data_IF_450454859898
#
_entry.id   IF_450454859898
#
_cell.length_a   1.000
_cell.length_b   1.000
_cell.length_c   1.000
_cell.angle_alpha   90.00
_cell.angle_beta   90.00
_cell.angle_gamma   90.00
#
_symmetry.space_group_name_H-M   'P 1'
#
loop_
_entity.id
_entity.type
_entity.pdbx_description
1 polymer ?
2 non-polymer ?
3 non-polymer ?
4 water ?
#
# COMPACT_ATOMS: atom_id res chain seq x y z
N UNK A 1 6.25 -12.91 4.38
CA UNK A 1 5.54 -14.02 3.75
C UNK A 1 4.04 -13.94 4.04
N UNK A 2 3.28 -14.81 3.38
CA UNK A 2 1.83 -14.83 3.55
C UNK A 2 1.44 -15.81 4.65
N UNK A 3 0.42 -15.44 5.42
CA UNK A 3 -0.06 -16.26 6.53
C UNK A 3 -1.57 -16.42 6.46
N UNK A 4 -2.18 -16.96 7.52
CA UNK A 4 -3.62 -17.09 7.55
C UNK A 4 -4.34 -15.75 7.50
N UNK A 5 -3.67 -14.67 7.92
CA UNK A 5 -4.28 -13.35 7.89
C UNK A 5 -4.65 -12.90 6.48
N UNK A 6 -4.06 -13.53 5.46
CA UNK A 6 -4.37 -13.24 4.07
C UNK A 6 -5.14 -14.37 3.39
N UNK A 7 -5.44 -15.46 4.11
CA UNK A 7 -5.91 -16.68 3.46
C UNK A 7 -7.19 -16.40 2.67
N UNK A 8 -8.11 -15.62 3.24
CA UNK A 8 -9.34 -15.29 2.54
C UNK A 8 -9.04 -14.70 1.16
N UNK A 9 -8.19 -13.68 1.13
CA UNK A 9 -7.80 -13.11 -0.14
C UNK A 9 -7.20 -14.14 -1.07
N UNK A 10 -6.29 -14.96 -0.53
CA UNK A 10 -5.70 -16.02 -1.34
C UNK A 10 -6.78 -16.95 -1.86
N UNK A 11 -7.74 -17.31 -1.01
CA UNK A 11 -8.83 -18.16 -1.47
C UNK A 11 -9.57 -17.49 -2.61
N UNK A 12 -9.84 -16.18 -2.49
CA UNK A 12 -10.54 -15.47 -3.54
C UNK A 12 -9.80 -15.57 -4.86
N UNK A 13 -8.46 -15.57 -4.81
CA UNK A 13 -7.69 -15.76 -6.04
C UNK A 13 -7.86 -17.18 -6.55
N UNK A 14 -7.68 -18.17 -5.67
CA UNK A 14 -7.64 -19.56 -6.11
C UNK A 14 -8.99 -19.98 -6.66
N UNK A 15 -10.06 -19.70 -5.91
CA UNK A 15 -11.40 -19.98 -6.38
C UNK A 15 -11.70 -19.23 -7.68
N UNK A 16 -11.05 -18.08 -7.89
CA UNK A 16 -11.23 -17.36 -9.14
C UNK A 16 -10.66 -18.15 -10.31
N UNK A 17 -9.53 -18.80 -10.11
CA UNK A 17 -8.87 -19.50 -11.21
C UNK A 17 -9.56 -20.82 -11.53
N UNK A 18 -9.78 -21.65 -10.49
CA UNK A 18 -10.37 -22.97 -10.71
C UNK A 18 -11.72 -22.83 -11.39
N UNK A 19 -12.59 -21.98 -10.83
CA UNK A 19 -13.91 -21.76 -11.42
C UNK A 19 -13.79 -21.30 -12.86
N UNK A 20 -12.76 -20.51 -13.18
CA UNK A 20 -12.53 -20.14 -14.57
C UNK A 20 -12.15 -21.35 -15.40
N UNK A 21 -11.15 -22.11 -14.95
CA UNK A 21 -10.65 -23.23 -15.74
C UNK A 21 -11.75 -24.25 -15.98
N UNK A 22 -12.40 -24.70 -14.90
CA UNK A 22 -13.48 -25.66 -15.01
C UNK A 22 -14.57 -25.15 -15.95
N UNK A 23 -14.76 -23.84 -16.05
CA UNK A 23 -15.72 -23.32 -17.00
C UNK A 23 -15.21 -23.50 -18.43
N UNK A 24 -14.01 -23.02 -18.72
CA UNK A 24 -13.50 -23.08 -20.08
C UNK A 24 -13.30 -24.53 -20.53
N UNK A 25 -12.75 -25.36 -19.64
CA UNK A 25 -12.57 -26.77 -19.94
C UNK A 25 -13.90 -27.44 -20.29
N UNK A 26 -15.00 -26.89 -19.79
CA UNK A 26 -16.31 -27.45 -20.10
C UNK A 26 -16.92 -26.93 -21.38
N UNK A 27 -16.51 -25.74 -21.84
CA UNK A 27 -17.13 -25.12 -23.00
C UNK A 27 -16.16 -25.00 -24.18
N UNK A 28 -15.03 -24.33 -23.98
CA UNK A 28 -14.02 -24.14 -25.03
C UNK A 28 -12.66 -24.48 -24.45
N UNK A 29 -12.30 -25.77 -24.42
CA UNK A 29 -10.99 -26.14 -23.87
C UNK A 29 -9.82 -25.44 -24.57
N UNK A 30 -9.90 -25.29 -25.89
CA UNK A 30 -8.82 -24.62 -26.62
C UNK A 30 -8.57 -23.20 -26.13
N UNK A 31 -9.40 -22.68 -25.22
CA UNK A 31 -9.26 -21.33 -24.70
C UNK A 31 -9.12 -21.29 -23.18
N UNK A 32 -8.62 -22.36 -22.54
CA UNK A 32 -8.35 -22.25 -21.10
C UNK A 32 -7.28 -21.20 -20.83
N UNK A 33 -6.20 -21.21 -21.61
CA UNK A 33 -5.08 -20.31 -21.32
C UNK A 33 -5.44 -18.84 -21.52
N UNK A 34 -6.07 -18.42 -22.63
CA UNK A 34 -6.44 -17.00 -22.74
C UNK A 34 -7.49 -16.60 -21.71
N UNK A 35 -8.54 -17.42 -21.57
CA UNK A 35 -9.61 -17.08 -20.66
C UNK A 35 -9.12 -16.89 -19.23
N UNK A 36 -8.29 -17.82 -18.76
CA UNK A 36 -7.66 -17.66 -17.45
C UNK A 36 -6.94 -16.32 -17.35
N UNK A 37 -6.16 -15.99 -18.37
CA UNK A 37 -5.46 -14.71 -18.38
C UNK A 37 -6.45 -13.56 -18.20
N UNK A 38 -7.58 -13.62 -18.91
CA UNK A 38 -8.61 -12.60 -18.75
C UNK A 38 -9.00 -12.47 -17.28
N UNK A 39 -9.34 -13.60 -16.65
CA UNK A 39 -9.68 -13.57 -15.23
C UNK A 39 -8.55 -12.93 -14.43
N UNK A 40 -7.32 -13.37 -14.69
CA UNK A 40 -6.19 -12.82 -13.97
C UNK A 40 -6.13 -11.31 -14.17
N UNK A 41 -6.29 -10.85 -15.41
CA UNK A 41 -6.29 -9.42 -15.67
C UNK A 41 -7.33 -8.72 -14.83
N UNK A 42 -8.55 -9.26 -14.80
CA UNK A 42 -9.61 -8.67 -13.98
C UNK A 42 -9.14 -8.54 -12.54
N UNK A 43 -8.57 -9.61 -11.99
CA UNK A 43 -8.14 -9.58 -10.60
C UNK A 43 -7.13 -8.46 -10.39
N UNK A 44 -6.21 -8.29 -11.33
CA UNK A 44 -5.21 -7.23 -11.22
C UNK A 44 -5.89 -5.89 -10.99
N UNK A 45 -6.89 -5.57 -11.83
CA UNK A 45 -7.59 -4.31 -11.67
C UNK A 45 -8.30 -4.26 -10.31
N UNK A 46 -8.94 -5.36 -9.92
CA UNK A 46 -9.64 -5.40 -8.65
C UNK A 46 -8.67 -5.20 -7.50
N UNK A 47 -7.40 -5.58 -7.70
CA UNK A 47 -6.42 -5.43 -6.64
C UNK A 47 -5.83 -4.02 -6.56
N UNK A 48 -6.24 -3.12 -7.45
CA UNK A 48 -5.73 -1.75 -7.43
C UNK A 48 -6.72 -0.75 -6.86
N UNK A 49 -7.87 -1.20 -6.36
CA UNK A 49 -8.94 -0.30 -5.96
C UNK A 49 -8.82 0.23 -4.54
N UNK A 50 -7.92 -0.32 -3.73
CA UNK A 50 -7.68 0.15 -2.36
C UNK A 50 -8.94 0.06 -1.50
N UNK A 51 -9.83 -0.86 -1.82
CA UNK A 51 -11.07 -0.98 -1.07
C UNK A 51 -10.80 -1.63 0.29
N UNK A 52 -11.59 -1.27 1.31
CA UNK A 52 -11.38 -1.86 2.65
C UNK A 52 -11.51 -3.37 2.65
N UNK A 53 -12.32 -3.94 1.77
CA UNK A 53 -12.43 -5.39 1.67
C UNK A 53 -11.10 -6.00 1.25
N UNK A 54 -10.36 -5.32 0.37
CA UNK A 54 -9.06 -5.83 -0.04
C UNK A 54 -8.10 -5.88 1.14
N UNK A 55 -8.07 -4.84 1.96
CA UNK A 55 -7.21 -4.84 3.13
C UNK A 55 -7.64 -5.90 4.13
N UNK A 56 -8.95 -6.09 4.30
CA UNK A 56 -9.44 -7.12 5.22
C UNK A 56 -9.02 -8.50 4.74
N UNK A 57 -9.11 -8.77 3.43
CA UNK A 57 -8.82 -10.09 2.92
C UNK A 57 -7.32 -10.38 2.85
N UNK A 58 -6.52 -9.39 2.44
CA UNK A 58 -5.09 -9.58 2.25
C UNK A 58 -4.26 -8.97 3.39
N UNK A 59 -4.90 -8.67 4.52
CA UNK A 59 -4.23 -8.13 5.71
C UNK A 59 -3.74 -6.71 5.50
N UNK A 60 -2.79 -6.50 4.59
CA UNK A 60 -2.17 -5.20 4.40
C UNK A 60 -2.16 -4.81 2.93
N UNK A 61 -1.96 -3.51 2.68
CA UNK A 61 -1.90 -3.00 1.32
C UNK A 61 -0.64 -3.46 0.60
N UNK A 62 0.45 -3.67 1.33
CA UNK A 62 1.68 -4.17 0.70
C UNK A 62 1.46 -5.56 0.11
N UNK A 63 0.79 -6.44 0.86
CA UNK A 63 0.43 -7.75 0.32
C UNK A 63 -0.54 -7.63 -0.84
N UNK A 64 -1.44 -6.64 -0.77
CA UNK A 64 -2.38 -6.40 -1.87
C UNK A 64 -1.62 -6.11 -3.16
N UNK A 65 -0.62 -5.23 -3.07
CA UNK A 65 0.13 -4.86 -4.28
C UNK A 65 1.08 -5.97 -4.71
N UNK A 66 1.57 -6.78 -3.77
CA UNK A 66 2.35 -7.96 -4.14
C UNK A 66 1.51 -8.93 -4.96
N UNK A 67 0.28 -9.22 -4.50
CA UNK A 67 -0.61 -10.08 -5.26
C UNK A 67 -1.00 -9.44 -6.59
N UNK A 68 -1.13 -8.11 -6.61
CA UNK A 68 -1.43 -7.38 -7.84
C UNK A 68 -0.32 -7.59 -8.87
N UNK A 69 0.94 -7.50 -8.45
CA UNK A 69 2.06 -7.75 -9.35
C UNK A 69 2.10 -9.22 -9.79
N UNK A 70 1.79 -10.15 -8.88
CA UNK A 70 1.79 -11.56 -9.25
C UNK A 70 0.73 -11.85 -10.31
N UNK A 71 -0.46 -11.29 -10.14
CA UNK A 71 -1.51 -11.47 -11.14
C UNK A 71 -1.13 -10.83 -12.46
N UNK A 72 -0.43 -9.68 -12.41
CA UNK A 72 0.06 -9.05 -13.63
C UNK A 72 1.02 -9.97 -14.39
N UNK A 73 1.98 -10.55 -13.67
CA UNK A 73 2.94 -11.46 -14.32
C UNK A 73 2.25 -12.70 -14.87
N UNK A 74 1.32 -13.28 -14.12
CA UNK A 74 0.59 -14.44 -14.63
C UNK A 74 -0.16 -14.09 -15.90
N UNK A 75 -0.84 -12.93 -15.91
CA UNK A 75 -1.56 -12.50 -17.09
C UNK A 75 -0.63 -12.35 -18.29
N UNK A 76 0.52 -11.71 -18.08
CA UNK A 76 1.39 -11.45 -19.23
C UNK A 76 2.01 -12.74 -19.76
N UNK A 77 2.36 -13.67 -18.86
CA UNK A 77 2.93 -14.94 -19.31
C UNK A 77 1.89 -15.73 -20.10
N UNK A 78 0.67 -15.82 -19.57
CA UNK A 78 -0.39 -16.54 -20.28
C UNK A 78 -0.69 -15.89 -21.63
N UNK A 79 -0.71 -14.56 -21.67
CA UNK A 79 -0.99 -13.86 -22.92
C UNK A 79 0.12 -14.07 -23.94
N UNK A 80 1.37 -14.09 -23.50
CA UNK A 80 2.47 -14.34 -24.43
C UNK A 80 2.38 -15.75 -24.99
N UNK A 81 2.07 -16.73 -24.15
CA UNK A 81 1.91 -18.09 -24.66
C UNK A 81 0.74 -18.18 -25.64
N UNK A 82 -0.36 -17.50 -25.32
CA UNK A 82 -1.52 -17.49 -26.21
C UNK A 82 -1.18 -16.86 -27.56
N UNK A 83 -0.44 -15.75 -27.54
CA UNK A 83 -0.01 -15.11 -28.79
C UNK A 83 0.89 -16.04 -29.59
N UNK A 84 1.81 -16.72 -28.92
CA UNK A 84 2.70 -17.63 -29.62
C UNK A 84 1.92 -18.78 -30.25
N UNK A 85 0.94 -19.31 -29.55
CA UNK A 85 0.22 -20.48 -30.02
C UNK A 85 -0.88 -20.17 -31.03
N UNK A 86 -1.34 -18.91 -31.10
CA UNK A 86 -2.51 -18.61 -31.94
C UNK A 86 -2.31 -17.42 -32.86
N UNK A 87 -1.07 -16.98 -33.09
CA UNK A 87 -0.86 -15.87 -33.98
C UNK A 87 0.60 -15.54 -34.16
N UNK A 88 0.85 -14.34 -34.69
CA UNK A 88 2.18 -13.83 -34.92
C UNK A 88 2.34 -12.46 -34.31
N UNK A 89 3.02 -11.58 -35.05
CA UNK A 89 3.31 -10.24 -34.57
C UNK A 89 2.27 -9.20 -34.97
N UNK A 90 1.44 -9.50 -35.96
CA UNK A 90 0.38 -8.58 -36.36
C UNK A 90 -0.74 -9.38 -37.02
N UNK A 91 -1.98 -9.09 -36.61
CA UNK A 91 -3.11 -9.86 -37.09
C UNK A 91 -3.53 -9.50 -38.50
N UNK A 92 -4.40 -10.34 -39.05
CA UNK A 92 -4.93 -10.13 -40.40
C UNK A 92 -6.25 -9.37 -40.39
N UNK A 93 -7.06 -9.52 -39.35
CA UNK A 93 -8.31 -8.81 -39.22
C UNK A 93 -8.29 -7.94 -37.97
N UNK A 94 -9.28 -7.05 -37.87
CA UNK A 94 -9.32 -6.07 -36.79
C UNK A 94 -9.41 -6.73 -35.42
N UNK A 95 -10.13 -7.86 -35.32
CA UNK A 95 -10.28 -8.53 -34.04
C UNK A 95 -8.94 -9.03 -33.51
N UNK A 96 -8.09 -9.56 -34.40
CA UNK A 96 -6.77 -10.02 -33.99
C UNK A 96 -5.81 -8.85 -33.75
N UNK A 97 -5.93 -7.78 -34.53
CA UNK A 97 -5.08 -6.61 -34.34
C UNK A 97 -5.36 -5.92 -33.01
N UNK A 98 -6.61 -5.97 -32.54
CA UNK A 98 -6.91 -5.46 -31.22
C UNK A 98 -6.13 -6.22 -30.14
N UNK A 99 -6.10 -7.55 -30.26
CA UNK A 99 -5.30 -8.33 -29.33
C UNK A 99 -3.82 -8.06 -29.43
N UNK A 100 -3.32 -7.86 -30.66
CA UNK A 100 -1.92 -7.51 -30.85
C UNK A 100 -1.57 -6.21 -30.14
N UNK A 101 -2.37 -5.17 -30.36
CA UNK A 101 -2.14 -3.89 -29.70
C UNK A 101 -2.24 -4.01 -28.20
N UNK A 102 -3.24 -4.74 -27.71
CA UNK A 102 -3.42 -4.90 -26.27
C UNK A 102 -2.22 -5.59 -25.63
N UNK A 103 -1.71 -6.65 -26.26
CA UNK A 103 -0.59 -7.38 -25.69
C UNK A 103 0.69 -6.53 -25.75
N UNK A 104 0.85 -5.74 -26.82
CA UNK A 104 2.01 -4.86 -26.89
C UNK A 104 1.97 -3.80 -25.79
N UNK A 105 0.81 -3.21 -25.56
CA UNK A 105 0.68 -2.21 -24.50
C UNK A 105 0.90 -2.85 -23.13
N UNK A 106 0.35 -4.04 -22.91
CA UNK A 106 0.54 -4.72 -21.63
C UNK A 106 2.01 -4.99 -21.37
N UNK A 107 2.72 -5.53 -22.37
CA UNK A 107 4.14 -5.82 -22.20
C UNK A 107 4.94 -4.55 -21.96
N UNK A 108 4.66 -3.48 -22.72
CA UNK A 108 5.38 -2.23 -22.53
C UNK A 108 5.15 -1.66 -21.14
N UNK A 109 3.90 -1.68 -20.66
CA UNK A 109 3.60 -1.13 -19.34
C UNK A 109 4.27 -1.96 -18.26
N UNK A 110 4.26 -3.28 -18.39
CA UNK A 110 4.89 -4.13 -17.38
C UNK A 110 6.39 -3.91 -17.36
N UNK A 111 7.01 -3.72 -18.53
CA UNK A 111 8.43 -3.39 -18.57
C UNK A 111 8.71 -2.05 -17.91
N UNK A 112 7.87 -1.04 -18.17
CA UNK A 112 8.11 0.28 -17.62
C UNK A 112 7.85 0.30 -16.11
N UNK A 113 7.03 -0.62 -15.60
CA UNK A 113 6.72 -0.65 -14.17
C UNK A 113 7.99 -0.80 -13.34
N UNK A 114 8.96 -1.57 -13.83
CA UNK A 114 10.29 -1.59 -13.22
C UNK A 114 11.24 -0.61 -13.90
N UNK A 115 10.78 0.65 -13.94
CA UNK A 115 11.63 1.79 -14.33
C UNK A 115 11.35 2.98 -13.43
N UNK A 116 10.97 2.74 -12.18
CA UNK A 116 10.58 3.81 -11.28
C UNK A 116 11.72 4.70 -10.81
N UNK A 117 12.96 4.19 -10.86
CA UNK A 117 14.09 5.02 -10.47
C UNK A 117 14.28 6.19 -11.43
N UNK A 118 14.06 5.96 -12.72
CA UNK A 118 14.29 6.98 -13.74
C UNK A 118 13.08 7.84 -14.04
N UNK A 119 11.91 7.51 -13.47
CA UNK A 119 10.66 8.18 -13.80
C UNK A 119 10.03 8.72 -12.52
N UNK A 120 9.56 9.96 -12.58
CA UNK A 120 8.81 10.54 -11.47
C UNK A 120 7.52 9.76 -11.24
N UNK A 121 7.04 9.79 -10.00
CA UNK A 121 5.92 8.94 -9.61
C UNK A 121 4.65 9.27 -10.40
N UNK A 122 4.39 10.56 -10.64
CA UNK A 122 3.19 10.93 -11.38
C UNK A 122 3.28 10.51 -12.85
N UNK A 123 4.46 10.68 -13.46
CA UNK A 123 4.64 10.18 -14.82
C UNK A 123 4.56 8.66 -14.87
N UNK A 124 5.07 7.99 -13.83
CA UNK A 124 4.94 6.54 -13.74
C UNK A 124 3.47 6.14 -13.70
N UNK A 125 2.66 6.83 -12.89
CA UNK A 125 1.24 6.52 -12.81
C UNK A 125 0.53 6.79 -14.13
N UNK A 126 0.86 7.90 -14.80
CA UNK A 126 0.22 8.23 -16.07
C UNK A 126 0.55 7.20 -17.13
N UNK A 127 1.79 6.72 -17.17
CA UNK A 127 2.14 5.64 -18.09
C UNK A 127 1.43 4.35 -17.71
N UNK A 128 1.36 4.07 -16.40
CA UNK A 128 0.73 2.84 -15.92
C UNK A 128 -0.75 2.79 -16.27
N UNK A 129 -1.41 3.96 -16.34
CA UNK A 129 -2.85 4.00 -16.57
C UNK A 129 -3.24 3.53 -17.97
N UNK A 130 -2.28 3.33 -18.88
CA UNK A 130 -2.59 2.78 -20.19
C UNK A 130 -3.04 1.32 -20.14
N UNK A 131 -2.94 0.68 -18.97
CA UNK A 131 -3.48 -0.66 -18.80
C UNK A 131 -4.98 -0.67 -19.07
N UNK A 132 -5.67 0.43 -18.78
CA UNK A 132 -7.10 0.50 -19.06
C UNK A 132 -7.37 0.44 -20.56
N UNK A 133 -6.59 1.18 -21.36
CA UNK A 133 -6.74 1.11 -22.80
C UNK A 133 -6.41 -0.27 -23.32
N UNK A 134 -5.34 -0.89 -22.80
CA UNK A 134 -4.98 -2.25 -23.21
C UNK A 134 -6.09 -3.24 -22.87
N UNK A 135 -6.68 -3.09 -21.67
CA UNK A 135 -7.77 -3.96 -21.23
C UNK A 135 -9.00 -3.80 -22.10
N UNK A 136 -9.34 -2.56 -22.47
CA UNK A 136 -10.48 -2.33 -23.35
C UNK A 136 -10.23 -2.93 -24.72
N UNK A 137 -9.00 -2.79 -25.24
CA UNK A 137 -8.67 -3.40 -26.52
C UNK A 137 -8.78 -4.92 -26.45
N UNK A 138 -8.32 -5.52 -25.36
CA UNK A 138 -8.42 -6.96 -25.19
C UNK A 138 -9.87 -7.42 -25.09
N UNK A 139 -10.71 -6.65 -24.40
CA UNK A 139 -12.13 -7.00 -24.31
C UNK A 139 -12.81 -6.91 -25.68
N UNK A 140 -12.48 -5.88 -26.45
CA UNK A 140 -13.00 -5.78 -27.81
C UNK A 140 -12.56 -6.98 -28.64
N UNK A 141 -11.28 -7.32 -28.55
CA UNK A 141 -10.76 -8.50 -29.25
C UNK A 141 -11.55 -9.74 -28.88
N UNK A 142 -11.74 -9.97 -27.58
CA UNK A 142 -12.42 -11.18 -27.10
C UNK A 142 -13.84 -11.23 -27.63
N UNK A 143 -14.56 -10.10 -27.55
CA UNK A 143 -15.98 -10.14 -27.87
C UNK A 143 -16.22 -10.24 -29.37
N UNK A 144 -15.46 -9.52 -30.19
CA UNK A 144 -15.63 -9.72 -31.62
C UNK A 144 -15.11 -11.07 -32.10
N UNK A 145 -14.15 -11.68 -31.40
CA UNK A 145 -13.73 -13.03 -31.75
C UNK A 145 -14.80 -14.06 -31.39
N UNK A 146 -15.40 -13.96 -30.22
CA UNK A 146 -16.34 -14.98 -29.75
C UNK A 146 -17.76 -14.80 -30.26
N UNK A 147 -18.16 -13.58 -30.63
CA UNK A 147 -19.49 -13.40 -31.18
C UNK A 147 -20.55 -13.66 -30.13
N UNK A 148 -21.55 -14.48 -30.49
CA UNK A 148 -22.68 -14.79 -29.63
C UNK A 148 -22.38 -15.89 -28.62
N UNK A 149 -21.20 -16.51 -28.69
CA UNK A 149 -20.82 -17.50 -27.69
C UNK A 149 -20.67 -16.88 -26.30
N UNK A 150 -20.47 -15.57 -26.22
CA UNK A 150 -20.33 -14.86 -24.95
C UNK A 150 -21.51 -13.93 -24.68
N UNK A 151 -22.59 -14.06 -25.45
CA UNK A 151 -23.77 -13.22 -25.30
C UNK A 151 -25.03 -14.07 -25.13
N UNK A 152 -24.88 -15.29 -24.64
CA UNK A 152 -25.99 -16.20 -24.41
C UNK A 152 -26.21 -16.38 -22.91
N UNK A 153 -27.17 -17.24 -22.58
CA UNK A 153 -27.51 -17.54 -21.19
C UNK A 153 -26.84 -18.86 -20.81
N UNK A 154 -25.57 -18.78 -20.46
CA UNK A 154 -24.81 -19.95 -20.04
C UNK A 154 -23.70 -19.51 -19.10
N UNK A 155 -23.07 -20.49 -18.45
CA UNK A 155 -22.10 -20.20 -17.41
C UNK A 155 -20.89 -19.46 -17.95
N UNK A 156 -20.43 -19.83 -19.15
CA UNK A 156 -19.26 -19.18 -19.73
C UNK A 156 -19.51 -17.70 -19.96
N UNK A 157 -20.68 -17.37 -20.52
CA UNK A 157 -21.02 -15.98 -20.77
C UNK A 157 -21.09 -15.19 -19.47
N UNK A 158 -21.74 -15.76 -18.45
CA UNK A 158 -21.85 -15.08 -17.16
C UNK A 158 -20.48 -14.85 -16.54
N UNK A 159 -19.62 -15.86 -16.56
CA UNK A 159 -18.31 -15.74 -15.95
C UNK A 159 -17.46 -14.69 -16.66
N UNK A 160 -17.39 -14.77 -17.99
CA UNK A 160 -16.58 -13.83 -18.75
C UNK A 160 -17.11 -12.41 -18.58
N UNK A 161 -18.43 -12.23 -18.69
CA UNK A 161 -19.00 -10.91 -18.54
C UNK A 161 -18.82 -10.34 -17.15
N UNK A 162 -18.97 -11.19 -16.13
CA UNK A 162 -18.84 -10.73 -14.75
C UNK A 162 -17.41 -10.26 -14.47
N UNK A 163 -16.42 -11.08 -14.86
CA UNK A 163 -15.04 -10.66 -14.61
C UNK A 163 -14.66 -9.45 -15.46
N UNK A 164 -15.12 -9.38 -16.70
CA UNK A 164 -14.83 -8.23 -17.54
C UNK A 164 -15.44 -6.95 -16.97
N UNK A 165 -16.69 -7.03 -16.51
CA UNK A 165 -17.35 -5.86 -15.95
C UNK A 165 -16.70 -5.45 -14.63
N UNK A 166 -16.31 -6.41 -13.80
CA UNK A 166 -15.62 -6.07 -12.56
C UNK A 166 -14.30 -5.38 -12.84
N UNK A 167 -13.52 -5.90 -13.80
CA UNK A 167 -12.28 -5.24 -14.15
C UNK A 167 -12.49 -3.84 -14.71
N UNK A 168 -13.49 -3.68 -15.57
CA UNK A 168 -13.78 -2.38 -16.15
C UNK A 168 -14.18 -1.37 -15.07
N UNK A 169 -15.06 -1.78 -14.16
CA UNK A 169 -15.51 -0.88 -13.10
C UNK A 169 -14.37 -0.56 -12.14
N UNK A 170 -13.54 -1.54 -11.80
CA UNK A 170 -12.41 -1.30 -10.92
C UNK A 170 -11.42 -0.32 -11.54
N UNK A 171 -11.10 -0.52 -12.82
CA UNK A 171 -10.19 0.40 -13.49
C UNK A 171 -10.74 1.80 -13.58
N UNK A 172 -12.03 1.92 -13.95
CA UNK A 172 -12.64 3.24 -14.04
C UNK A 172 -12.66 3.94 -12.69
N UNK A 173 -12.99 3.20 -11.63
CA UNK A 173 -13.04 3.80 -10.29
C UNK A 173 -11.65 4.28 -9.87
N UNK A 174 -10.64 3.43 -10.03
CA UNK A 174 -9.32 3.80 -9.52
C UNK A 174 -8.70 4.92 -10.36
N UNK A 175 -8.97 4.94 -11.67
CA UNK A 175 -8.31 5.92 -12.53
C UNK A 175 -9.05 7.26 -12.53
N UNK A 176 -10.38 7.25 -12.52
CA UNK A 176 -11.16 8.46 -12.73
C UNK A 176 -11.93 8.94 -11.50
N UNK A 177 -12.33 8.03 -10.62
CA UNK A 177 -13.25 8.38 -9.54
C UNK A 177 -12.63 8.39 -8.16
N UNK A 178 -11.57 7.62 -7.93
CA UNK A 178 -11.07 7.44 -6.57
C UNK A 178 -10.61 8.75 -5.95
N UNK A 179 -9.89 9.58 -6.72
CA UNK A 179 -9.38 10.83 -6.18
C UNK A 179 -10.42 11.94 -6.15
N UNK A 180 -11.60 11.71 -6.73
CA UNK A 180 -12.66 12.73 -6.79
C UNK A 180 -13.78 12.48 -5.79
N UNK A 181 -14.17 11.23 -5.57
CA UNK A 181 -15.31 10.92 -4.71
C UNK A 181 -14.91 10.22 -3.41
N UNK A 182 -13.74 9.60 -3.35
CA UNK A 182 -13.34 8.81 -2.20
C UNK A 182 -12.45 9.56 -1.23
N UNK A 183 -12.35 10.88 -1.34
CA UNK A 183 -11.59 11.71 -0.42
C UNK A 183 -12.54 12.66 0.29
N UNK A 184 -13.40 12.15 1.18
CA UNK A 184 -14.45 12.99 1.75
C UNK A 184 -14.02 13.83 2.93
N UNK A 185 -12.79 13.67 3.43
CA UNK A 185 -12.35 14.43 4.60
C UNK A 185 -11.67 15.69 4.12
N UNK A 186 -12.40 16.81 4.17
CA UNK A 186 -11.87 18.11 3.77
C UNK A 186 -11.35 18.84 4.99
N UNK A 187 -10.11 19.32 4.92
CA UNK A 187 -9.50 19.98 6.05
C UNK A 187 -8.68 21.19 5.62
N UNK A 188 -8.35 22.00 6.61
CA UNK A 188 -7.49 23.16 6.45
C UNK A 188 -6.25 23.00 7.29
N UNK A 189 -5.10 23.35 6.72
CA UNK A 189 -3.85 23.33 7.48
C UNK A 189 -3.84 24.52 8.42
N UNK A 190 -3.73 24.26 9.72
CA UNK A 190 -3.80 25.31 10.73
C UNK A 190 -2.47 25.66 11.36
N UNK A 191 -1.54 24.70 11.47
CA UNK A 191 -0.26 24.95 12.11
C UNK A 191 0.81 24.10 11.45
N UNK A 192 2.01 24.68 11.32
CA UNK A 192 3.17 23.98 10.80
C UNK A 192 4.35 24.22 11.73
N UNK A 193 5.09 23.16 12.02
CA UNK A 193 6.25 23.24 12.90
C UNK A 193 7.39 22.45 12.30
N UNK A 194 8.57 23.05 12.26
CA UNK A 194 9.77 22.40 11.74
C UNK A 194 10.51 21.76 12.90
N UNK A 195 10.50 20.42 12.94
CA UNK A 195 11.10 19.70 14.06
C UNK A 195 12.62 19.71 13.98
N UNK A 196 13.19 19.57 12.78
CA UNK A 196 14.63 19.64 12.60
C UNK A 196 14.89 20.22 11.21
N UNK A 197 16.11 20.01 10.70
CA UNK A 197 16.50 20.59 9.42
C UNK A 197 15.72 20.03 8.24
N UNK A 198 15.06 18.87 8.38
CA UNK A 198 14.38 18.28 7.25
C UNK A 198 13.03 17.65 7.57
N UNK A 199 12.45 17.88 8.74
CA UNK A 199 11.17 17.29 9.10
C UNK A 199 10.21 18.38 9.53
N UNK A 200 8.99 18.33 9.02
CA UNK A 200 7.97 19.32 9.34
C UNK A 200 6.70 18.63 9.83
N UNK A 201 6.08 19.21 10.85
CA UNK A 201 4.83 18.72 11.40
C UNK A 201 3.68 19.57 10.89
N UNK A 202 2.60 18.93 10.46
CA UNK A 202 1.44 19.57 9.88
C UNK A 202 0.23 19.24 10.73
N UNK A 203 -0.49 20.27 11.17
CA UNK A 203 -1.73 20.13 11.92
C UNK A 203 -2.89 20.52 11.01
N UNK A 204 -3.91 19.66 10.96
CA UNK A 204 -5.03 19.80 10.05
C UNK A 204 -6.32 19.84 10.86
N UNK A 205 -7.17 20.81 10.59
CA UNK A 205 -8.51 20.87 11.15
C UNK A 205 -9.50 20.38 10.10
N UNK A 206 -10.24 19.32 10.43
CA UNK A 206 -11.15 18.68 9.49
C UNK A 206 -12.58 19.14 9.71
N UNK A 207 -13.38 18.98 8.67
CA UNK A 207 -14.80 19.32 8.75
C UNK A 207 -15.59 18.25 9.50
N UNK A 208 -15.14 17.01 9.46
CA UNK A 208 -15.78 15.89 10.14
C UNK A 208 -14.78 15.17 11.01
N UNK A 209 -15.23 14.52 12.08
CA UNK A 209 -14.32 13.68 12.86
C UNK A 209 -13.73 12.56 12.01
N UNK A 210 -12.45 12.28 12.23
CA UNK A 210 -11.72 11.27 11.50
C UNK A 210 -11.41 10.10 12.44
N UNK A 211 -11.81 8.91 12.06
CA UNK A 211 -11.67 7.73 12.90
C UNK A 211 -10.46 6.93 12.43
N UNK A 212 -9.54 6.68 13.35
CA UNK A 212 -8.33 5.92 13.05
C UNK A 212 -7.82 5.31 14.35
N UNK A 213 -6.92 4.36 14.22
CA UNK A 213 -6.21 3.77 15.35
C UNK A 213 -4.73 4.02 15.18
N UNK A 214 -4.05 4.26 16.31
CA UNK A 214 -2.63 4.57 16.27
C UNK A 214 -1.84 3.47 15.58
N UNK A 215 -0.93 3.88 14.70
CA UNK A 215 -0.21 2.96 13.84
C UNK A 215 -0.73 2.88 12.43
N UNK A 216 -1.80 3.60 12.10
CA UNK A 216 -2.38 3.61 10.78
C UNK A 216 -1.91 4.83 10.00
N UNK A 217 -2.15 4.81 8.69
CA UNK A 217 -1.75 5.88 7.80
C UNK A 217 -2.93 6.29 6.91
N UNK A 218 -2.72 7.34 6.13
CA UNK A 218 -3.76 7.84 5.24
C UNK A 218 -3.10 8.53 4.05
N UNK A 219 -3.87 8.68 2.98
CA UNK A 219 -3.41 9.35 1.77
C UNK A 219 -3.87 10.80 1.79
N UNK A 220 -2.92 11.72 1.70
CA UNK A 220 -3.18 13.15 1.78
C UNK A 220 -3.04 13.79 0.40
N UNK A 221 -3.99 14.65 0.05
CA UNK A 221 -3.92 15.47 -1.16
C UNK A 221 -3.90 16.93 -0.74
N UNK A 222 -2.88 17.66 -1.18
CA UNK A 222 -2.67 19.06 -0.81
C UNK A 222 -3.04 19.93 -2.01
N UNK A 223 -3.79 20.99 -1.76
CA UNK A 223 -4.23 21.92 -2.80
C UNK A 223 -3.62 23.29 -2.49
N UNK A 224 -2.46 23.55 -3.07
CA UNK A 224 -1.79 24.83 -2.95
C UNK A 224 -1.16 25.18 -4.29
N UNK A 225 -1.01 26.48 -4.55
CA UNK A 225 -0.33 26.92 -5.76
C UNK A 225 1.13 26.50 -5.73
N UNK A 226 1.56 25.77 -6.76
CA UNK A 226 2.90 25.24 -6.82
C UNK A 226 3.06 23.84 -6.25
N UNK A 227 2.00 23.26 -5.69
CA UNK A 227 2.05 21.93 -5.12
C UNK A 227 1.36 20.92 -6.03
N UNK A 228 1.85 19.69 -6.00
CA UNK A 228 1.19 18.61 -6.70
C UNK A 228 0.03 18.07 -5.86
N UNK A 229 -1.05 17.70 -6.53
CA UNK A 229 -2.29 17.27 -5.86
C UNK A 229 -2.41 15.76 -5.75
N UNK A 230 -1.38 15.02 -6.15
CA UNK A 230 -1.43 13.57 -6.06
C UNK A 230 -1.45 13.13 -4.59
N UNK A 231 -2.14 12.03 -4.28
CA UNK A 231 -2.22 11.57 -2.89
C UNK A 231 -0.91 10.90 -2.47
N UNK A 232 -0.42 11.28 -1.30
CA UNK A 232 0.78 10.65 -0.76
C UNK A 232 0.44 9.98 0.57
N UNK A 233 0.98 8.78 0.82
CA UNK A 233 0.71 8.11 2.09
C UNK A 233 1.58 8.68 3.21
N UNK A 234 0.96 8.99 4.33
CA UNK A 234 1.65 9.43 5.53
C UNK A 234 0.98 8.81 6.74
N UNK A 235 1.80 8.37 7.71
CA UNK A 235 1.27 7.86 8.96
C UNK A 235 0.65 9.00 9.77
N UNK A 236 -0.50 8.72 10.39
CA UNK A 236 -1.11 9.70 11.28
C UNK A 236 -0.29 9.76 12.56
N UNK A 237 0.20 10.95 12.90
CA UNK A 237 1.11 11.13 14.02
C UNK A 237 0.45 11.78 15.22
N UNK A 238 -0.87 11.74 15.30
CA UNK A 238 -1.57 12.26 16.45
C UNK A 238 -2.90 12.88 16.05
N UNK A 239 -3.56 13.45 17.05
CA UNK A 239 -4.83 14.12 16.83
C UNK A 239 -6.02 13.21 17.05
N UNK A 240 -7.14 13.83 17.40
CA UNK A 240 -8.39 13.09 17.57
C UNK A 240 -9.55 14.00 17.18
N UNK A 241 -10.65 13.38 16.75
CA UNK A 241 -11.81 14.13 16.32
C UNK A 241 -11.58 14.87 15.02
N UNK A 242 -11.62 16.20 15.08
CA UNK A 242 -11.45 17.04 13.90
C UNK A 242 -10.06 17.65 13.81
N UNK A 243 -9.06 17.04 14.45
CA UNK A 243 -7.68 17.50 14.40
C UNK A 243 -6.79 16.32 14.07
N UNK A 244 -5.86 16.52 13.13
CA UNK A 244 -4.94 15.48 12.70
C UNK A 244 -3.53 16.03 12.65
N UNK A 245 -2.56 15.16 12.90
CA UNK A 245 -1.15 15.50 12.81
C UNK A 245 -0.45 14.57 11.81
N UNK A 246 0.41 15.16 10.98
CA UNK A 246 1.26 14.40 10.07
C UNK A 246 2.68 14.92 10.16
N UNK A 247 3.63 14.00 10.24
CA UNK A 247 5.05 14.37 10.33
C UNK A 247 5.75 13.91 9.06
N UNK A 248 6.22 14.87 8.27
CA UNK A 248 6.75 14.62 6.94
C UNK A 248 8.24 14.92 6.95
N UNK A 249 9.05 13.92 6.57
CA UNK A 249 10.48 14.08 6.38
C UNK A 249 10.77 14.33 4.91
N UNK A 250 11.79 15.13 4.65
CA UNK A 250 12.18 15.44 3.28
C UNK A 250 12.85 14.23 2.65
N UNK A 251 12.22 13.68 1.61
CA UNK A 251 12.78 12.53 0.90
C UNK A 251 12.66 12.66 -0.61
N UNK A 252 12.26 13.82 -1.10
CA UNK A 252 12.06 14.00 -2.53
C UNK A 252 11.50 15.38 -2.79
N UNK A 253 11.10 15.60 -4.05
CA UNK A 253 10.66 16.93 -4.46
C UNK A 253 9.39 17.35 -3.72
N UNK A 254 8.41 16.45 -3.59
CA UNK A 254 7.15 16.82 -2.96
C UNK A 254 7.31 17.04 -1.47
N UNK A 255 8.07 16.19 -0.79
CA UNK A 255 8.27 16.36 0.65
C UNK A 255 9.17 17.54 0.96
N UNK A 256 10.15 17.81 0.10
CA UNK A 256 10.94 19.04 0.24
C UNK A 256 10.07 20.27 0.03
N UNK A 257 9.14 20.20 -0.92
CA UNK A 257 8.18 21.28 -1.12
C UNK A 257 7.31 21.47 0.12
N UNK A 258 6.89 20.37 0.74
CA UNK A 258 6.12 20.45 1.97
C UNK A 258 6.92 21.14 3.07
N UNK A 259 8.20 20.76 3.19
CA UNK A 259 9.05 21.34 4.23
C UNK A 259 9.29 22.83 3.99
N UNK A 260 9.44 23.23 2.73
CA UNK A 260 9.89 24.58 2.44
C UNK A 260 8.75 25.58 2.23
N UNK A 261 7.76 25.23 1.40
CA UNK A 261 6.81 26.20 0.87
C UNK A 261 5.38 26.00 1.34
N UNK A 262 5.08 24.93 2.07
CA UNK A 262 3.71 24.70 2.52
C UNK A 262 3.26 25.81 3.46
N UNK A 263 2.02 26.28 3.27
CA UNK A 263 1.49 27.41 4.01
C UNK A 263 0.26 26.97 4.82
N UNK A 264 0.07 27.63 5.96
CA UNK A 264 -1.12 27.40 6.76
C UNK A 264 -2.34 27.99 6.06
N UNK A 265 -3.48 27.31 6.21
CA UNK A 265 -4.69 27.70 5.54
C UNK A 265 -4.94 27.02 4.21
N UNK A 266 -4.01 26.19 3.75
CA UNK A 266 -4.20 25.47 2.50
C UNK A 266 -5.22 24.34 2.67
N UNK A 267 -5.85 23.97 1.57
CA UNK A 267 -6.83 22.89 1.57
C UNK A 267 -6.13 21.54 1.49
N UNK A 268 -6.67 20.57 2.22
CA UNK A 268 -6.20 19.19 2.15
C UNK A 268 -7.41 18.27 2.12
N UNK A 269 -7.24 17.11 1.49
CA UNK A 269 -8.26 16.08 1.48
C UNK A 269 -7.66 14.75 1.89
N UNK A 270 -8.42 14.00 2.68
CA UNK A 270 -8.05 12.66 3.12
C UNK A 270 -9.18 11.70 2.80
N UNK A 271 -8.81 10.46 2.51
CA UNK A 271 -9.77 9.43 2.10
C UNK A 271 -10.25 8.60 3.29
N UNK A 272 -9.34 7.90 3.95
CA UNK A 272 -9.66 7.03 5.08
C UNK A 272 -8.35 6.58 5.71
N UNK A 273 -8.46 5.72 6.72
CA UNK A 273 -7.31 5.19 7.44
C UNK A 273 -7.00 3.80 6.94
N UNK A 274 -5.71 3.54 6.68
CA UNK A 274 -5.21 2.25 6.25
C UNK A 274 -4.17 1.76 7.25
N UNK A 275 -3.99 0.46 7.31
CA UNK A 275 -2.90 -0.12 8.08
C UNK A 275 -3.25 -1.30 8.95
N UNK A 276 -2.26 -2.15 9.19
CA UNK A 276 -2.42 -3.32 10.04
C UNK A 276 -1.58 -3.25 11.31
N UNK A 277 -0.84 -2.16 11.52
CA UNK A 277 0.02 -2.01 12.70
C UNK A 277 -0.73 -1.27 13.81
N UNK A 278 -1.83 -1.87 14.25
CA UNK A 278 -2.65 -1.29 15.30
C UNK A 278 -2.01 -1.64 16.64
N UNK A 279 -1.44 -0.63 17.30
CA UNK A 279 -0.68 -0.87 18.53
C UNK A 279 -1.60 -1.31 19.66
N UNK A 280 -2.77 -0.69 19.78
CA UNK A 280 -3.68 -0.98 20.88
C UNK A 280 -4.24 -2.40 20.84
N UNK A 281 -4.12 -3.10 19.71
CA UNK A 281 -4.62 -4.46 19.57
C UNK A 281 -3.53 -5.51 19.77
N UNK A 282 -2.35 -5.12 20.22
CA UNK A 282 -1.26 -6.05 20.45
C UNK A 282 -1.28 -6.64 21.85
N UNK A 283 -0.25 -7.40 22.14
CA UNK A 283 -0.12 -8.04 23.44
C UNK A 283 0.16 -7.00 24.52
N UNK A 284 0.02 -7.43 25.78
CA UNK A 284 0.29 -6.53 26.90
C UNK A 284 1.75 -6.08 26.91
N UNK A 285 2.68 -7.01 26.68
CA UNK A 285 4.09 -6.68 26.56
C UNK A 285 4.39 -6.34 25.12
N UNK A 286 5.01 -5.18 24.89
CA UNK A 286 5.27 -4.70 23.54
C UNK A 286 6.68 -4.14 23.45
N UNK A 287 7.31 -4.36 22.31
CA UNK A 287 8.61 -3.79 21.98
C UNK A 287 8.44 -2.98 20.70
N UNK A 288 8.71 -1.68 20.78
CA UNK A 288 8.62 -0.79 19.63
C UNK A 288 10.02 -0.50 19.11
N UNK A 289 10.19 -0.62 17.80
CA UNK A 289 11.46 -0.33 17.14
C UNK A 289 11.18 0.63 15.99
N UNK A 290 11.76 1.82 16.07
CA UNK A 290 11.55 2.86 15.07
C UNK A 290 12.89 3.28 14.47
N UNK A 291 12.93 3.41 13.15
CA UNK A 291 14.09 3.96 12.49
C UNK A 291 13.77 5.26 11.78
N UNK A 292 14.29 6.37 12.31
CA UNK A 292 14.03 7.67 11.71
C UNK A 292 12.56 8.02 11.73
N UNK A 293 12.07 8.49 10.57
CA UNK A 293 10.69 8.93 10.45
C UNK A 293 9.69 7.82 10.78
N UNK A 294 10.16 6.56 10.79
CA UNK A 294 9.33 5.46 11.25
C UNK A 294 8.84 5.60 12.68
N UNK A 295 9.30 6.62 13.40
CA UNK A 295 8.76 6.92 14.73
C UNK A 295 7.34 7.48 14.66
N UNK A 296 6.87 7.86 13.47
CA UNK A 296 5.59 8.56 13.36
C UNK A 296 4.40 7.80 13.94
N UNK A 297 4.20 6.49 13.67
CA UNK A 297 3.02 5.84 14.27
C UNK A 297 3.05 5.77 15.79
N UNK A 298 4.19 5.39 16.37
CA UNK A 298 4.29 5.27 17.82
C UNK A 298 4.00 6.59 18.51
N UNK A 299 4.51 7.69 17.94
CA UNK A 299 4.23 9.02 18.48
C UNK A 299 2.72 9.22 18.61
N UNK A 300 1.97 8.80 17.59
CA UNK A 300 0.52 8.90 17.64
C UNK A 300 -0.02 8.26 18.92
N UNK A 301 0.39 7.03 19.20
CA UNK A 301 -0.04 6.37 20.43
C UNK A 301 0.31 7.21 21.64
N UNK A 302 1.54 7.72 21.70
CA UNK A 302 1.98 8.52 22.83
C UNK A 302 1.11 9.76 22.96
N UNK A 303 0.72 10.35 21.83
CA UNK A 303 -0.11 11.55 21.86
C UNK A 303 -1.56 11.24 22.19
N UNK A 304 -2.00 10.00 22.05
CA UNK A 304 -3.40 9.65 22.28
C UNK A 304 -3.61 8.86 23.56
N UNK A 305 -2.55 8.42 24.24
CA UNK A 305 -2.64 7.68 25.49
C UNK A 305 -1.69 8.32 26.49
N UNK A 306 -2.11 9.40 27.15
CA UNK A 306 -1.23 10.04 28.15
C UNK A 306 -0.82 9.11 29.27
N UNK A 307 -1.68 8.19 29.67
CA UNK A 307 -1.34 7.15 30.63
C UNK A 307 -1.15 5.86 29.84
N UNK A 308 0.07 5.34 29.83
CA UNK A 308 0.35 4.12 29.08
C UNK A 308 -0.26 2.91 29.77
N UNK A 309 -0.94 2.07 29.01
CA UNK A 309 -1.62 0.90 29.53
C UNK A 309 -0.86 -0.39 29.30
N UNK A 310 0.30 -0.33 28.64
CA UNK A 310 1.08 -1.51 28.31
C UNK A 310 2.49 -1.37 28.87
N UNK A 311 3.21 -2.48 28.88
CA UNK A 311 4.63 -2.48 29.19
C UNK A 311 5.40 -2.40 27.88
N UNK A 312 6.00 -1.24 27.62
CA UNK A 312 6.57 -0.93 26.31
C UNK A 312 8.05 -0.63 26.48
N UNK A 313 8.87 -1.31 25.66
CA UNK A 313 10.27 -0.95 25.45
C UNK A 313 10.38 -0.36 24.06
N UNK A 314 10.68 0.94 23.98
CA UNK A 314 10.79 1.65 22.72
C UNK A 314 12.26 1.86 22.40
N UNK A 315 12.66 1.47 21.18
CA UNK A 315 14.00 1.69 20.67
C UNK A 315 13.89 2.65 19.49
N UNK A 316 14.40 3.86 19.67
CA UNK A 316 14.37 4.87 18.62
C UNK A 316 15.80 5.07 18.11
N UNK A 317 16.05 4.67 16.87
CA UNK A 317 17.36 4.77 16.26
C UNK A 317 17.36 5.93 15.27
N UNK A 318 18.30 6.86 15.45
CA UNK A 318 18.40 8.02 14.58
C UNK A 318 19.84 8.24 14.15
N UNK A 319 20.01 8.81 12.96
CA UNK A 319 21.33 9.05 12.36
C UNK A 319 21.82 10.42 12.79
N UNK A 320 22.30 10.50 14.03
CA UNK A 320 22.77 11.77 14.56
C UNK A 320 21.70 12.51 15.31
N UNK A 321 22.13 13.32 16.28
CA UNK A 321 21.20 14.10 17.08
C UNK A 321 20.46 15.14 16.25
N UNK A 322 21.02 15.56 15.12
CA UNK A 322 20.32 16.48 14.24
C UNK A 322 19.19 15.82 13.47
N UNK A 323 19.15 14.50 13.44
CA UNK A 323 18.11 13.76 12.74
C UNK A 323 17.05 13.21 13.69
N UNK A 324 17.10 13.57 14.97
CA UNK A 324 16.14 13.10 15.96
C UNK A 324 14.98 14.07 16.06
N UNK A 325 13.77 13.52 16.22
CA UNK A 325 12.56 14.30 16.41
C UNK A 325 11.86 13.85 17.69
N UNK A 326 11.11 14.77 18.29
CA UNK A 326 10.23 14.46 19.43
C UNK A 326 11.00 13.94 20.63
N UNK A 327 12.28 14.30 20.78
CA UNK A 327 13.06 13.81 21.91
C UNK A 327 12.52 14.32 23.23
N UNK A 328 12.15 15.60 23.29
CA UNK A 328 11.56 16.15 24.52
C UNK A 328 10.24 15.46 24.84
N UNK A 329 9.42 15.21 23.82
CA UNK A 329 8.15 14.52 24.03
C UNK A 329 8.37 13.11 24.55
N UNK A 330 9.34 12.38 23.98
CA UNK A 330 9.62 11.03 24.43
C UNK A 330 10.16 11.02 25.86
N UNK A 331 11.02 11.98 26.20
CA UNK A 331 11.54 12.06 27.56
C UNK A 331 10.43 12.39 28.56
N UNK A 332 9.52 13.29 28.19
CA UNK A 332 8.38 13.59 29.05
C UNK A 332 7.49 12.38 29.24
N UNK A 333 7.24 11.63 28.16
CA UNK A 333 6.42 10.43 28.28
C UNK A 333 7.09 9.38 29.15
N UNK A 334 8.41 9.21 29.02
CA UNK A 334 9.12 8.26 29.86
C UNK A 334 9.09 8.67 31.33
N UNK A 335 9.26 9.97 31.60
CA UNK A 335 9.19 10.44 32.98
C UNK A 335 7.80 10.25 33.57
N UNK A 336 6.76 10.51 32.77
CA UNK A 336 5.40 10.40 33.28
C UNK A 336 4.97 8.95 33.46
N UNK A 337 5.42 8.06 32.56
CA UNK A 337 4.97 6.67 32.55
C UNK A 337 6.08 5.74 32.99
N UNK A 338 6.03 5.20 34.21
CA UNK A 338 7.08 4.27 34.65
C UNK A 338 7.15 2.99 33.84
N UNK A 339 6.07 2.58 33.19
CA UNK A 339 6.07 1.35 32.40
C UNK A 339 6.60 1.57 30.99
N UNK A 340 6.99 2.79 30.64
CA UNK A 340 7.56 3.11 29.34
C UNK A 340 9.07 3.19 29.47
N UNK A 341 9.78 2.33 28.74
CA UNK A 341 11.24 2.33 28.72
C UNK A 341 11.71 2.90 27.39
N UNK A 342 12.62 3.86 27.45
CA UNK A 342 13.08 4.59 26.28
C UNK A 342 14.56 4.28 26.03
N UNK A 343 14.88 3.91 24.79
CA UNK A 343 16.25 3.62 24.38
C UNK A 343 16.54 4.41 23.12
N UNK A 344 17.28 5.51 23.27
CA UNK A 344 17.67 6.35 22.14
C UNK A 344 19.02 5.89 21.63
N UNK A 345 19.08 5.49 20.37
CA UNK A 345 20.29 4.96 19.75
C UNK A 345 20.72 5.93 18.67
N UNK A 346 21.82 6.64 18.92
CA UNK A 346 22.45 7.49 17.92
C UNK A 346 23.33 6.59 17.07
N UNK A 347 22.83 6.21 15.89
CA UNK A 347 23.54 5.23 15.05
C UNK A 347 24.87 5.75 14.55
N UNK A 348 25.08 7.07 14.54
CA UNK A 348 26.37 7.61 14.13
C UNK A 348 27.47 7.27 15.13
N UNK A 349 27.16 7.35 16.43
CA UNK A 349 28.16 7.17 17.47
C UNK A 349 27.96 5.92 18.32
N UNK A 350 26.72 5.46 18.51
CA UNK A 350 26.46 4.30 19.34
C UNK A 350 26.51 2.99 18.57
N UNK A 351 26.63 3.03 17.25
CA UNK A 351 26.67 1.83 16.45
C UNK A 351 25.36 1.52 15.77
N UNK A 352 24.77 0.37 16.09
CA UNK A 352 23.50 -0.03 15.50
C UNK A 352 22.75 -0.90 16.49
N UNK A 353 21.45 -1.07 16.23
CA UNK A 353 20.62 -1.89 17.10
C UNK A 353 20.95 -3.36 16.91
N UNK A 354 21.33 -4.03 18.00
CA UNK A 354 21.67 -5.45 17.98
C UNK A 354 20.85 -6.14 19.06
N UNK A 355 20.11 -7.18 18.66
CA UNK A 355 19.24 -7.89 19.59
C UNK A 355 19.77 -9.27 19.94
N UNK A 356 21.06 -9.53 19.71
CA UNK A 356 21.64 -10.79 20.17
C UNK A 356 21.88 -10.80 21.66
N UNK A 357 21.92 -9.62 22.30
CA UNK A 357 22.16 -9.51 23.73
C UNK A 357 20.96 -8.99 24.51
N UNK A 358 20.14 -8.13 23.91
CA UNK A 358 19.00 -7.57 24.61
C UNK A 358 17.92 -8.62 24.83
N UNK A 359 17.24 -8.52 25.96
CA UNK A 359 16.18 -9.46 26.31
C UNK A 359 14.87 -9.05 25.65
N UNK A 360 13.96 -10.02 25.55
CA UNK A 360 12.63 -9.77 25.01
C UNK A 360 11.60 -10.28 26.01
N UNK A 361 10.44 -9.63 26.15
CA UNK A 361 9.39 -10.17 27.00
C UNK A 361 8.86 -11.49 26.45
N UNK A 362 8.33 -12.30 27.37
CA UNK A 362 7.90 -13.66 27.02
C UNK A 362 6.77 -13.63 25.99
N UNK A 363 5.62 -13.09 26.38
CA UNK A 363 4.44 -13.03 25.50
C UNK A 363 4.39 -11.63 24.92
N UNK A 364 5.23 -11.38 23.92
CA UNK A 364 5.51 -10.04 23.45
C UNK A 364 5.13 -9.86 21.99
N UNK A 365 4.71 -8.64 21.67
CA UNK A 365 4.49 -8.19 20.30
C UNK A 365 5.54 -7.13 19.97
N UNK A 366 6.19 -7.26 18.82
CA UNK A 366 7.24 -6.35 18.39
C UNK A 366 6.75 -5.63 17.14
N UNK A 367 6.67 -4.31 17.23
CA UNK A 367 6.27 -3.45 16.12
C UNK A 367 7.51 -2.82 15.51
N UNK A 368 7.61 -2.88 14.19
CA UNK A 368 8.75 -2.35 13.45
C UNK A 368 8.27 -1.35 12.41
N UNK A 369 8.90 -0.18 12.41
CA UNK A 369 8.64 0.86 11.41
C UNK A 369 9.96 1.54 11.10
N UNK A 370 10.50 1.28 9.92
CA UNK A 370 11.77 1.84 9.52
C UNK A 370 12.30 1.21 8.25
N UNK A 371 13.58 1.42 7.97
CA UNK A 371 14.18 0.81 6.77
C UNK A 371 14.10 -0.71 6.85
N UNK A 372 13.83 -1.33 5.69
CA UNK A 372 13.68 -2.78 5.63
C UNK A 372 15.02 -3.47 5.90
N UNK A 373 16.13 -2.87 5.45
CA UNK A 373 17.44 -3.51 5.59
C UNK A 373 17.79 -3.72 7.06
N UNK A 374 17.59 -2.71 7.89
CA UNK A 374 17.90 -2.84 9.31
C UNK A 374 16.79 -3.54 10.09
N UNK A 375 15.57 -3.59 9.55
CA UNK A 375 14.50 -4.33 10.19
C UNK A 375 14.63 -5.83 9.98
N UNK A 376 15.16 -6.27 8.84
CA UNK A 376 15.25 -7.70 8.56
C UNK A 376 16.20 -8.41 9.54
N UNK A 377 17.37 -7.83 9.77
CA UNK A 377 18.32 -8.44 10.70
C UNK A 377 17.76 -8.46 12.11
N UNK A 378 17.10 -7.38 12.53
CA UNK A 378 16.51 -7.35 13.87
C UNK A 378 15.42 -8.39 14.01
N UNK A 379 14.59 -8.55 12.98
CA UNK A 379 13.54 -9.57 13.02
C UNK A 379 14.14 -10.97 13.10
N UNK A 380 15.21 -11.22 12.34
CA UNK A 380 15.87 -12.51 12.41
C UNK A 380 16.42 -12.79 13.80
N UNK A 381 17.08 -11.80 14.40
CA UNK A 381 17.63 -11.97 15.74
C UNK A 381 16.53 -12.22 16.76
N UNK A 382 15.44 -11.46 16.69
CA UNK A 382 14.35 -11.61 17.66
C UNK A 382 13.67 -12.96 17.50
N UNK A 383 13.45 -13.41 16.26
CA UNK A 383 12.88 -14.73 16.04
C UNK A 383 13.81 -15.82 16.52
N UNK A 384 15.12 -15.65 16.34
CA UNK A 384 16.08 -16.62 16.83
C UNK A 384 16.04 -16.70 18.36
N UNK A 385 15.91 -15.56 19.03
CA UNK A 385 15.87 -15.57 20.49
C UNK A 385 14.58 -16.21 21.00
N UNK A 386 13.44 -15.62 20.66
CA UNK A 386 12.12 -16.14 21.05
C UNK A 386 11.31 -16.38 19.80
N UNK A 387 11.19 -17.63 19.33
CA UNK A 387 10.48 -17.89 18.06
C UNK A 387 8.99 -17.60 18.12
N UNK A 388 8.38 -17.54 19.31
CA UNK A 388 6.94 -17.34 19.43
C UNK A 388 6.55 -15.88 19.62
N UNK A 389 7.51 -14.96 19.57
CA UNK A 389 7.19 -13.55 19.69
C UNK A 389 6.42 -13.06 18.46
N UNK A 390 5.32 -12.36 18.69
CA UNK A 390 4.56 -11.80 17.58
C UNK A 390 5.33 -10.65 16.95
N UNK A 391 5.29 -10.56 15.62
CA UNK A 391 6.08 -9.57 14.89
C UNK A 391 5.21 -8.91 13.83
N UNK A 392 5.12 -7.59 13.87
CA UNK A 392 4.44 -6.82 12.84
C UNK A 392 5.37 -5.73 12.36
N UNK A 393 5.50 -5.59 11.04
CA UNK A 393 6.36 -4.59 10.43
C UNK A 393 5.58 -3.81 9.38
N UNK A 394 5.88 -2.52 9.25
CA UNK A 394 5.30 -1.70 8.20
C UNK A 394 6.39 -0.92 7.49
N UNK A 395 6.38 -1.00 6.15
CA UNK A 395 7.31 -0.26 5.32
C UNK A 395 6.70 1.02 4.77
N UNK A 396 7.53 1.76 4.05
CA UNK A 396 7.16 3.08 3.54
C UNK A 396 7.22 3.13 2.01
N UNK A 397 6.80 2.04 1.35
CA UNK A 397 6.71 2.04 -0.10
C UNK A 397 5.85 0.86 -0.55
N UNK A 398 5.39 0.95 -1.81
CA UNK A 398 4.61 -0.11 -2.42
C UNK A 398 5.29 -0.76 -3.62
N UNK A 399 6.31 -0.11 -4.20
CA UNK A 399 7.01 -0.67 -5.35
C UNK A 399 8.50 -0.32 -5.29
X LIG B 1 10.07 11.05 -4.41
X LIG B 1 11.44 11.60 -4.57
X LIG B 1 9.08 11.39 -5.52
X LIG B 1 10.11 9.50 -4.26
X LIG B 1 10.88 8.86 -3.21
X LIG B 1 10.21 7.57 -2.82
X LIG B 1 8.82 7.80 -2.51
X LIG B 1 10.23 6.46 -3.88
X LIG B 1 10.41 5.18 -3.30
X LIG B 1 8.86 6.61 -4.54
X LIG B 1 8.40 5.37 -5.08
X LIG B 1 7.99 7.02 -3.35
X LIG B 1 6.83 7.83 -3.71
X LIG B 1 6.83 9.02 -4.37
X LIG B 1 5.64 9.54 -4.57
X LIG B 1 4.79 8.59 -4.00
X LIG B 1 3.39 8.55 -3.87
X LIG B 1 2.56 9.48 -4.34
X LIG B 1 2.85 7.47 -3.25
X LIG B 1 3.68 6.52 -2.78
X LIG B 1 5.00 6.47 -2.84
X LIG B 1 5.51 7.54 -3.47
X LIG B 1 6.90 9.70 4.99
X LIG B 1 7.04 10.56 6.04
X LIG B 1 7.81 11.53 5.97
X LIG B 1 6.31 10.37 7.20
X LIG B 1 5.42 9.35 7.43
X LIG B 1 4.83 9.29 8.51
X LIG B 1 5.27 8.43 6.32
X LIG B 1 4.44 7.44 6.46
X LIG B 1 4.31 6.56 5.40
X LIG B 1 3.43 5.48 5.53
X LIG B 1 3.25 4.57 4.49
X LIG B 1 2.30 3.42 4.66
X LIG B 1 3.97 4.74 3.29
X LIG B 1 3.81 3.78 2.15
X LIG B 1 4.85 5.81 3.16
X LIG B 1 5.02 6.72 4.21
X LIG B 1 5.90 7.81 4.10
X LIG B 1 6.06 8.69 5.14
X LIG B 1 6.69 8.03 2.88
X LIG B 1 6.07 9.07 1.95
X LIG B 1 4.87 8.57 1.37
X LIG B 1 7.07 9.39 0.84
X LIG B 1 8.27 9.90 1.42
X LIG B 1 6.56 10.41 -0.19
X LIG B 1 5.29 9.96 -0.69
X LIG B 1 7.54 10.61 -1.33
X LIG B 1 7.28 11.89 -1.95
X LIG B 1 8.42 12.66 -2.70
X LIG B 1 7.89 13.21 -4.02
X LIG B 1 9.01 13.65 -1.80
X LIG B 1 9.47 11.51 -3.02
X LIG C 1 -5.32 -14.41 -31.28
X LIG C 1 -9.24 -15.94 -28.84
X LIG C 1 -7.88 -13.22 -25.06
X LIG C 1 -4.21 -11.40 -27.64
X LIG C 1 -6.51 -15.03 -30.97
X LIG C 1 -7.31 -15.86 -31.86
X LIG C 1 -8.38 -16.28 -31.20
X LIG C 1 -8.31 -15.74 -29.85
X LIG C 1 -9.49 -17.18 -31.75
X LIG C 1 -6.97 -16.19 -33.33
X LIG C 1 -7.19 -14.92 -34.16
X LIG C 1 -6.65 -15.12 -35.55
X LIG C 1 -6.67 -14.14 -36.34
X LIG C 1 -6.18 -16.24 -35.86
X LIG C 1 -9.18 -15.37 -27.59
X LIG C 1 -10.08 -15.67 -26.49
X LIG C 1 -9.71 -14.91 -25.43
X LIG C 1 -8.57 -14.13 -25.84
X LIG C 1 -11.24 -16.68 -26.59
X LIG C 1 -10.31 -14.82 -24.00
X LIG C 1 -11.36 -15.51 -23.57
X LIG C 1 -6.84 -12.41 -25.47
X LIG C 1 -6.36 -11.23 -24.78
X LIG C 1 -5.33 -10.73 -25.49
X LIG C 1 -5.16 -11.57 -26.66
X LIG C 1 -6.96 -10.72 -23.45
X LIG C 1 -4.43 -9.48 -25.23
X LIG C 1 -4.50 -8.71 -24.14
X LIG C 1 -4.15 -12.09 -28.84
X LIG C 1 -3.12 -11.96 -29.84
X LIG C 1 -3.42 -12.79 -30.85
X LIG C 1 -4.66 -13.47 -30.52
X LIG C 1 -1.90 -11.03 -29.77
X LIG C 1 -2.58 -12.97 -32.13
X LIG C 1 -3.40 -12.61 -33.37
X LIG C 1 -2.56 -12.73 -34.61
X LIG C 1 -3.02 -13.40 -35.57
X LIG C 1 -1.43 -12.19 -34.64
X LIG C 1 -7.16 -14.99 -29.75
X LIG C 1 -8.28 -14.43 -27.16
X LIG C 1 -6.09 -12.59 -26.61
X LIG C 1 -5.07 -13.02 -29.28
X LIG C 1 -6.67 -13.73 -28.21
X LIG D 1 -1.63 0.87 -9.54
X LIG D 1 -3.35 -1.95 -13.12
X LIG D 1 0.92 -4.26 -13.31
X LIG D 1 2.29 -1.95 -9.28
X LIG D 1 -2.42 0.40 -10.58
X LIG D 1 -3.59 1.04 -11.12
X LIG D 1 -4.06 0.25 -12.11
X LIG D 1 -3.21 -0.90 -12.22
X LIG D 1 -5.31 0.56 -12.96
X LIG D 1 -4.19 2.38 -10.66
X LIG D 1 -3.29 3.52 -11.09
X LIG D 1 -3.87 4.83 -10.64
X LIG D 1 -3.89 5.08 -9.41
X LIG D 1 -4.30 5.62 -11.50
X LIG D 1 -2.34 -2.83 -13.49
X LIG D 1 -2.44 -3.83 -14.53
X LIG D 1 -1.25 -4.48 -14.58
X LIG D 1 -0.38 -3.89 -13.58
X LIG D 1 -3.71 -4.07 -15.37
X LIG D 1 -0.80 -5.64 -15.51
X LIG D 1 -1.57 -6.29 -16.37
X LIG D 1 1.69 -3.79 -12.27
X LIG D 1 3.11 -4.05 -12.06
X LIG D 1 3.48 -3.40 -10.94
X LIG D 1 2.32 -2.72 -10.42
X LIG D 1 3.96 -4.92 -13.00
X LIG D 1 4.85 -3.30 -10.23
X LIG D 1 6.01 -3.70 -10.75
X LIG D 1 1.35 -0.99 -8.98
X LIG D 1 1.35 -0.12 -7.83
X LIG D 1 0.27 0.66 -7.90
X LIG D 1 -0.46 0.30 -9.10
X LIG D 1 2.43 -0.11 -6.73
X LIG D 1 -0.15 1.75 -6.90
X LIG D 1 0.73 2.99 -7.09
X LIG D 1 0.19 4.12 -6.27
X LIG D 1 -1.02 4.43 -6.39
X LIG D 1 0.97 4.71 -5.48
X LIG D 1 -2.22 -0.78 -11.27
X LIG D 1 -1.09 -2.89 -12.95
X LIG D 1 1.25 -2.98 -11.25
X LIG D 1 0.23 -0.71 -9.73
X LIG D 1 -0.43 -1.81 -11.32
#
# INVERSE_FOLDING_TARGET
EFSMKSVKGLLFIIASFILTLLTWMNTSPQFMIPGLALTSLSLTFILATRLPLLESWFHSLEKVYTVHKFTAFLSIILLIFHNFSMGGLWGSRLAAQFGNLAIYIFASIILVAYLGKYIQYEAWRWIHRLVYLAYILGLFHIYMIMGNRLLTFNLLSFLVGSYALLGLLAGFYIIFLYQKISFPYLGKITHLKRLNHDTREIQIHLSRPFNYQSGQFAFLKIFQEGFESAPHPFSISGGHGQTLYFTVKTSGDHTKNIYDNLQAGSKVTLDRAYGHMIIEEGRENQVWIAGGIGITPFISYIREHPILDKQVHFYYSFRGDENAVYLDLLRNYAQKNPNFELHLIDSTKDGYLNFEQKEVPEHATVYMCGPISMMKALAKQIKKQNPKTELIYEGFKFK
FAD PA O1A O2A O5B C5B C4B O4B C3B O3B C2B O2B C1B N9A C8A N7A C5A C6A N6A N1A C2A N3A C4A N1 C2 O2 N3 C4 O4 C4X N5 C5X C6 C7 C7M C8 C8M C9 C9A N10 C10 C1' C2' O2' C3' O3' C4' O4' C5' O5' P O1P O2P O3P
HEM CHA CHB CHC CHD C1A C2A C3A C4A CMA CAA CBA CGA O1A O2A C1B C2B C3B C4B CMB CAB CBB C1C C2C C3C C4C CMC CAC CBC C1D C2D C3D C4D CMD CAD CBD CGD O1D O2D NA NB NC ND FE
HEM CHA CHB CHC CHD C1A C2A C3A C4A CMA CAA CBA CGA O1A O2A C1B C2B C3B C4B CMB CAB CBB C1C C2C C3C C4C CMC CAC CBC C1D C2D C3D C4D CMD CAD CBD CGD O1D O2D NA NB NC ND FE
#
